data_IF_834863465907
#
_entry.id   IF_834863465907
#
_cell.length_a   1.000
_cell.length_b   1.000
_cell.length_c   1.000
_cell.angle_alpha   90.00
_cell.angle_beta   90.00
_cell.angle_gamma   90.00
#
_symmetry.space_group_name_H-M   'P 1'
#
loop_
_entity.id
_entity.type
_entity.pdbx_description
1 polymer ?
#
# COMPACT_ATOMS: atom_id res chain seq x y z
N UNK A 1 12.40 9.74 -14.65
CA UNK A 1 12.30 8.38 -14.27
C UNK A 1 11.58 7.61 -15.05
N UNK A 2 11.54 6.81 -15.75
CA UNK A 2 10.85 5.98 -16.35
C UNK A 2 9.50 5.08 -15.83
N UNK A 3 8.49 4.68 -16.31
CA UNK A 3 7.40 4.36 -16.04
C UNK A 3 7.09 3.15 -15.38
N UNK A 4 8.16 2.22 -16.48
CA UNK A 4 8.83 1.18 -15.30
C UNK A 4 9.26 0.92 -13.83
N UNK A 5 10.19 1.81 -13.95
CA UNK A 5 10.70 1.88 -12.50
C UNK A 5 10.07 2.25 -11.61
N UNK A 6 8.78 3.56 -11.83
CA UNK A 6 7.76 4.04 -10.90
C UNK A 6 6.64 2.75 -10.60
N UNK A 7 6.39 1.82 -11.77
CA UNK A 7 6.18 0.90 -11.53
C UNK A 7 6.43 -0.56 -10.67
N UNK A 8 7.86 -0.69 -10.97
CA UNK A 8 8.44 -1.45 -10.24
C UNK A 8 8.31 -0.97 -8.06
N UNK A 9 8.61 0.31 -8.20
CA UNK A 9 9.02 1.05 -7.34
C UNK A 9 7.31 0.73 -6.29
N UNK A 10 6.32 1.01 -7.06
CA UNK A 10 4.98 0.60 -6.11
C UNK A 10 4.65 -0.45 -5.95
N UNK A 11 4.95 -1.78 -7.13
CA UNK A 11 4.81 -3.24 -6.56
C UNK A 11 5.56 -3.41 -5.17
N UNK A 12 6.92 -3.45 -5.14
CA UNK A 12 7.66 -3.66 -3.78
C UNK A 12 7.04 -2.33 -2.67
N UNK A 13 6.25 -1.30 -2.75
CA UNK A 13 5.73 -0.60 -1.73
C UNK A 13 4.57 -1.29 -1.57
N UNK A 14 3.80 -2.11 -2.28
CA UNK A 14 2.11 -2.10 -2.03
C UNK A 14 2.70 -3.48 -1.42
N UNK A 15 3.75 -4.74 -1.45
CA UNK A 15 4.27 -5.69 -0.90
C UNK A 15 4.43 -5.71 1.12
N UNK A 16 5.27 -4.35 0.85
CA UNK A 16 5.50 -4.10 1.98
C UNK A 16 4.63 -3.35 2.85
N UNK A 17 3.58 -2.77 2.21
CA UNK A 17 2.64 -2.08 3.21
C UNK A 17 1.64 -3.70 3.29
N UNK A 18 1.68 -4.75 3.24
CA UNK A 18 0.79 -5.30 2.57
C UNK A 18 1.39 -6.47 4.25
N UNK A 19 2.64 -6.99 3.97
CA UNK A 19 3.29 -7.58 5.29
C UNK A 19 3.09 -6.43 6.43
N UNK A 20 3.25 -5.52 6.67
CA UNK A 20 3.22 -4.40 7.42
C UNK A 20 1.83 -4.47 7.95
N UNK A 21 0.51 -4.16 7.42
CA UNK A 21 -0.71 -4.19 7.66
C UNK A 21 -0.96 -5.65 8.31
N UNK A 22 -0.68 -6.49 7.36
CA UNK A 22 -0.71 -8.55 7.73
C UNK A 22 -0.20 -8.58 9.40
N UNK A 23 0.82 -8.25 9.97
CA UNK A 23 1.83 -8.81 11.12
C UNK A 23 0.76 -7.99 12.13
N UNK A 24 -0.03 -6.32 11.80
CA UNK A 24 -0.69 -5.25 12.85
C UNK A 24 -1.90 -6.03 13.18
N UNK A 25 -2.36 -6.23 11.75
CA UNK A 25 -3.76 -7.00 12.21
C UNK A 25 -4.79 -7.84 11.47
N UNK A 26 -3.66 -9.24 11.78
CA UNK A 26 -3.39 -10.56 11.75
C UNK A 26 -4.51 -10.52 11.04
N UNK A 27 -5.29 -12.00 11.23
CA UNK A 27 -6.93 -12.39 9.93
C UNK A 27 -7.75 -11.20 9.55
N UNK A 28 -7.57 -10.28 10.24
CA UNK A 28 -8.54 -9.17 9.85
C UNK A 28 -8.31 -8.95 8.28
N UNK A 29 -6.77 -8.65 8.10
CA UNK A 29 -6.27 -8.05 6.90
C UNK A 29 -6.47 -8.90 5.82
N UNK A 30 -6.87 -8.64 4.75
CA UNK A 30 -6.81 -9.30 3.32
C UNK A 30 -5.98 -9.07 2.45
N UNK A 31 -6.21 -8.03 1.84
CA UNK A 31 -5.37 -7.56 1.09
C UNK A 31 -5.35 -5.86 1.07
N UNK A 32 -4.62 -4.97 0.38
CA UNK A 32 -4.71 -4.03 -0.48
C UNK A 32 -4.38 -3.86 -1.82
N UNK A 33 -5.27 -2.79 -2.58
CA UNK A 33 -4.79 -2.26 -3.89
C UNK A 33 -4.77 -0.78 -3.87
N UNK A 34 -3.76 -0.42 -4.58
CA UNK A 34 -3.60 0.87 -5.47
C UNK A 34 -3.99 1.43 -6.16
N UNK A 35 -5.01 2.11 -6.65
CA UNK A 35 -5.38 2.47 -7.62
C UNK A 35 -4.88 3.77 -8.34
N UNK A 36 -4.59 3.78 -9.43
CA UNK A 36 -3.72 4.93 -10.34
C UNK A 36 -4.27 5.55 -11.25
N UNK A 37 -4.45 7.09 -11.75
CA UNK A 37 -5.09 7.46 -12.66
C UNK A 37 -4.40 7.24 -13.78
N UNK A 38 -4.31 6.63 -15.17
CA UNK A 38 -4.09 6.64 -16.45
C UNK A 38 -3.02 7.85 -16.65
N UNK A 39 -3.23 9.13 -16.32
CA UNK A 39 -2.53 10.52 -16.35
C UNK A 39 -1.79 11.04 -14.95
N UNK A 40 -1.75 10.17 -14.04
CA UNK A 40 -1.30 10.40 -12.71
C UNK A 40 0.53 10.73 -13.42
N UNK A 41 0.68 11.56 -11.94
CA UNK A 41 2.14 11.98 -11.77
C UNK A 41 3.37 10.73 -11.35
N UNK A 42 4.43 10.21 -11.84
CA UNK A 42 4.98 9.24 -11.07
C UNK A 42 4.84 8.74 -9.74
N UNK A 43 4.44 10.23 -8.99
CA UNK A 43 4.78 9.78 -7.61
C UNK A 43 3.11 9.81 -6.83
N UNK A 44 2.39 9.81 -8.18
CA UNK A 44 1.05 10.00 -7.52
C UNK A 44 0.27 8.61 -7.29
N UNK A 45 -0.95 8.75 -6.24
CA UNK A 45 -1.87 7.45 -6.55
C UNK A 45 -3.20 7.95 -5.97
N UNK A 46 -4.01 7.81 -6.87
CA UNK A 46 -5.86 7.68 -6.40
C UNK A 46 -6.62 7.59 -5.41
N UNK A 47 -6.35 6.23 -5.37
CA UNK A 47 -7.20 5.30 -4.01
C UNK A 47 -5.91 4.64 -3.33
N UNK A 48 -6.34 4.37 -1.99
CA UNK A 48 -5.79 2.89 -1.30
C UNK A 48 -7.25 2.61 -1.34
N UNK A 49 -7.12 0.92 -1.52
CA UNK A 49 -8.43 0.05 -1.61
C UNK A 49 -8.00 -0.73 -0.97
N UNK A 50 -8.82 -1.32 1.05
CA UNK A 50 -8.50 -1.95 1.50
C UNK A 50 -9.26 -3.06 1.96
N UNK A 51 -9.28 -4.18 1.63
CA UNK A 51 -10.30 -5.53 1.80
C UNK A 51 -9.92 -6.42 3.45
N UNK A 52 -10.96 -6.11 4.10
CA UNK A 52 -10.66 -6.79 5.59
C UNK A 52 -11.94 -7.95 5.42
N UNK A 53 -11.38 -9.36 6.35
CA UNK A 53 -12.82 -10.85 6.94
C UNK A 53 -13.96 -9.76 7.00
N UNK A 54 -14.35 -9.04 7.44
CA UNK A 54 -15.51 -8.54 7.67
C UNK A 54 -16.08 -7.52 7.22
N UNK A 55 -17.11 -6.78 7.40
CA UNK A 55 -17.86 -5.62 6.77
C UNK A 55 -17.52 -4.61 8.19
N UNK A 56 -16.36 -4.48 9.24
CA UNK A 56 -15.89 -3.74 10.00
C UNK A 56 -15.66 -2.28 9.29
N UNK A 57 -16.29 -1.73 9.08
CA UNK A 57 -16.06 0.02 8.49
C UNK A 57 -15.12 0.81 9.32
N UNK A 58 -15.12 0.64 10.36
CA UNK A 58 -14.11 2.03 11.34
C UNK A 58 -12.47 1.08 11.34
N UNK A 59 -12.79 -0.48 11.59
CA UNK A 59 -11.60 -0.98 11.11
C UNK A 59 -10.88 -0.93 9.83
N UNK A 60 -11.66 -1.29 8.52
CA UNK A 60 -11.56 -0.41 7.13
C UNK A 60 -10.61 0.59 7.29
N UNK A 61 -11.33 1.55 7.93
CA UNK A 61 -10.81 3.35 7.70
C UNK A 61 -9.34 2.89 8.58
N UNK A 62 -9.40 2.60 9.62
CA UNK A 62 -7.80 2.83 10.45
C UNK A 62 -6.90 1.39 9.38
N UNK A 63 -6.86 0.84 8.70
CA UNK A 63 -6.29 -0.63 7.84
C UNK A 63 -5.48 0.66 6.78
N UNK A 64 -6.76 1.58 6.19
CA UNK A 64 -6.68 2.34 5.20
C UNK A 64 -5.66 3.72 5.40
N UNK A 65 -5.84 4.08 6.58
CA UNK A 65 -5.21 5.32 7.40
C UNK A 65 -3.62 5.06 7.28
N UNK A 66 -3.24 3.76 7.79
CA UNK A 66 -2.03 3.32 8.00
C UNK A 66 -1.08 2.70 6.74
N UNK A 67 -2.73 2.52 5.69
CA UNK A 67 -1.65 1.89 4.58
C UNK A 67 -1.21 3.52 3.69
N UNK A 68 -2.33 4.65 3.80
CA UNK A 68 -1.91 5.60 3.24
C UNK A 68 -0.33 6.32 3.99
N UNK A 69 -0.16 6.32 5.21
CA UNK A 69 0.51 6.83 5.87
C UNK A 69 2.43 6.18 5.28
N UNK A 70 2.00 4.66 5.51
CA UNK A 70 3.19 4.38 4.49
C UNK A 70 3.78 4.68 3.66
N UNK A 71 2.78 4.37 2.49
CA UNK A 71 3.51 5.17 0.89
C UNK A 71 3.47 6.44 1.06
N UNK A 72 2.63 7.16 1.77
CA UNK A 72 2.99 8.50 1.78
C UNK A 72 4.61 8.97 2.44
N UNK A 73 5.10 7.54 3.09
CA UNK A 73 6.63 7.82 4.19
C UNK A 73 7.37 8.00 3.01
N UNK A 74 7.43 6.71 2.03
CA UNK A 74 7.74 6.24 0.76
C UNK A 74 7.60 7.27 -0.11
N UNK A 75 6.85 8.76 -0.08
CA UNK A 75 7.16 9.69 -0.98
C UNK A 75 5.89 9.65 -2.17
N UNK A 76 4.78 8.84 -1.78
CA UNK A 76 4.00 8.80 -2.87
C UNK A 76 2.90 10.03 -1.89
N UNK A 77 1.73 10.67 -3.14
CA UNK A 77 1.34 11.90 -3.08
C UNK A 77 -0.34 11.49 -3.57
N UNK A 78 -1.18 11.55 -2.62
CA UNK A 78 -2.79 10.88 -2.76
C UNK A 78 -3.21 12.34 -3.16
N UNK A 79 -3.73 11.45 -4.61
CA UNK A 79 -4.51 12.62 -5.58
C UNK A 79 -5.43 12.21 -6.06
N UNK A 80 -6.78 11.99 -5.10
CA UNK A 80 -8.32 11.55 -5.63
C UNK A 80 -8.85 12.59 -6.59
N UNK A 81 -9.63 11.69 -8.08
CA UNK A 81 -9.66 13.08 -8.87
C UNK A 81 -11.55 12.21 -9.00
N UNK A 82 -12.45 12.34 -8.61
CA UNK A 82 -13.63 11.70 -8.91
C UNK A 82 -14.01 11.54 -10.62
N UNK A 83 -14.88 10.55 -10.72
CA UNK A 83 -15.30 10.59 -11.99
C UNK A 83 -14.01 10.40 -12.82
N UNK A 84 -12.90 10.31 -12.70
CA UNK A 84 -11.66 9.62 -13.47
C UNK A 84 -11.30 8.23 -13.21
N UNK A 85 -11.21 7.62 -14.41
CA UNK A 85 -10.58 5.98 -14.97
C UNK A 85 -9.54 5.61 -14.45
N UNK A 86 -9.10 4.74 -13.21
CA UNK A 86 -7.92 4.03 -12.72
C UNK A 86 -8.07 2.95 -13.07
N UNK A 87 -6.44 2.67 -12.92
CA UNK A 87 -6.33 1.63 -12.89
C UNK A 87 -5.47 1.06 -11.55
N UNK A 88 -5.73 -0.33 -11.38
CA UNK A 88 -5.72 -1.12 -9.99
C UNK A 88 -4.24 -1.71 -10.06
N UNK A 89 -3.44 -1.62 -9.00
CA UNK A 89 -2.05 -2.25 -8.78
C UNK A 89 -2.88 -2.71 -7.07
N UNK A 90 -2.18 -4.67 -7.60
CA UNK A 90 -2.28 -5.20 -6.12
C UNK A 90 -1.23 -6.41 -6.66
N UNK A 91 -0.15 -6.83 -5.37
CA UNK A 91 0.83 -7.72 -5.12
C UNK A 91 0.40 -8.43 -4.33
N UNK A 92 1.21 -9.47 -4.40
CA UNK A 92 0.71 -10.60 -2.99
C UNK A 92 2.21 -11.09 -2.29
N UNK A 93 2.13 -11.16 -1.37
CA UNK A 93 2.96 -11.45 -0.29
C UNK A 93 3.81 -12.52 -0.09
N UNK A 94 2.75 -13.55 -0.08
CA UNK A 94 3.02 -14.97 0.15
C UNK A 94 3.60 -15.67 -0.75
N UNK A 95 4.79 -15.25 -1.43
CA UNK A 95 6.45 -15.92 -2.28
C UNK A 95 7.35 -15.26 -1.37
N UNK A 96 7.15 -14.65 -0.06
CA UNK A 96 7.99 -14.11 0.93
C UNK A 96 8.27 -15.33 2.30
N UNK A 97 10.21 -15.56 2.33
CA UNK A 97 10.13 -16.43 3.48
C UNK A 97 9.65 -15.32 4.87
N UNK A 98 9.88 -16.04 6.09
CA UNK A 98 10.00 -15.09 7.32
C UNK A 98 10.53 -14.24 7.15
N UNK A 99 11.96 -14.48 7.08
CA UNK A 99 12.84 -13.44 7.29
C UNK A 99 12.77 -12.59 6.15
N UNK A 100 12.62 -12.63 5.24
CA UNK A 100 12.07 -11.53 4.27
C UNK A 100 11.02 -10.32 4.84
N UNK A 101 10.00 -11.68 5.57
CA UNK A 101 9.16 -10.35 5.75
C UNK A 101 9.56 -9.88 7.43
N UNK A 102 10.48 -10.66 7.99
CA UNK A 102 10.93 -9.86 8.78
C UNK A 102 11.69 -8.29 8.98
N UNK A 103 12.38 -8.13 8.21
CA UNK A 103 13.31 -7.21 6.92
C UNK A 103 12.47 -6.02 6.83
N UNK A 104 11.38 -6.60 6.26
CA UNK A 104 10.38 -5.57 5.60
C UNK A 104 9.84 -4.80 6.89
N UNK A 105 9.30 -6.00 7.98
CA UNK A 105 8.72 -5.16 8.85
C UNK A 105 9.57 -4.25 9.67
N UNK A 106 10.49 -4.32 9.62
CA UNK A 106 11.85 -3.25 10.00
C UNK A 106 11.92 -2.31 9.57
N UNK A 107 11.94 -1.86 7.47
CA UNK A 107 12.27 -1.31 6.90
C UNK A 107 11.03 0.06 7.10
N UNK A 108 9.69 -0.70 7.13
CA UNK A 108 8.50 -0.39 7.47
C UNK A 108 8.64 0.80 8.73
N UNK A 109 9.03 0.40 9.66
CA UNK A 109 9.08 1.07 10.93
C UNK A 109 9.77 2.12 10.93
N UNK A 110 10.95 1.81 10.47
CA UNK A 110 11.89 2.95 9.88
C UNK A 110 11.24 4.28 9.14
N UNK A 111 10.47 3.54 8.00
CA UNK A 111 9.71 4.68 6.93
C UNK A 111 8.98 5.68 8.42
N UNK A 112 8.38 4.79 8.89
CA UNK A 112 7.19 5.63 9.88
C UNK A 112 7.63 6.37 10.85
N UNK A 113 8.86 5.92 11.16
CA UNK A 113 9.87 7.37 11.99
C UNK A 113 10.35 8.28 11.68
N UNK A 114 10.88 8.04 10.45
CA UNK A 114 11.59 9.27 9.30
C UNK A 114 10.42 10.34 8.98
N UNK A 115 8.82 10.03 9.41
CA UNK A 115 8.00 10.97 8.66
C UNK A 115 7.47 11.71 9.42
#
# INVERSE_FOLDING_TARGET
MTTEFTLRRLHSDIVATQVWLRNKYGPAFRMIVIDRHYSCAPDEIAYVVVYAADDNAPLRREMRAHATRILEARGWRLNPQPGRDVRDFEESDRWLSNHERLEILGQVEEWLKNK
#
